data_IF_810790822079
#
_entry.id   IF_810790822079
#
_cell.length_a   1.000
_cell.length_b   1.000
_cell.length_c   1.000
_cell.angle_alpha   90.00
_cell.angle_beta   90.00
_cell.angle_gamma   90.00
#
_symmetry.space_group_name_H-M   'P 1'
#
loop_
_entity.id
_entity.type
_entity.pdbx_description
1 polymer ?
#
# COMPACT_ATOMS: atom_id res chain seq x y z
N UNK A 1 -12.73 2.62 -9.15
CA UNK A 1 -13.34 1.29 -8.23
C UNK A 1 -12.11 0.33 -9.10
N UNK A 2 -12.24 -0.16 -10.21
CA UNK A 2 -11.84 -1.14 -10.89
C UNK A 2 -10.53 -1.50 -10.71
N UNK A 3 -9.37 -0.60 -10.68
CA UNK A 3 -8.27 -0.37 -10.55
C UNK A 3 -8.01 -0.86 -9.32
N UNK A 4 -8.42 -0.09 -7.81
CA UNK A 4 -8.48 -0.62 -6.83
C UNK A 4 -8.32 -2.14 -6.42
N UNK A 5 -9.69 -2.84 -7.48
CA UNK A 5 -9.80 -4.36 -6.93
C UNK A 5 -8.78 -5.15 -7.31
N UNK A 6 -8.42 -4.56 -8.92
CA UNK A 6 -7.26 -5.58 -9.68
C UNK A 6 -6.22 -5.39 -8.92
N UNK A 7 -5.76 -4.18 -8.24
CA UNK A 7 -4.35 -4.09 -7.30
C UNK A 7 -4.78 -4.78 -6.22
N UNK A 8 -6.29 -4.64 -5.57
CA UNK A 8 -6.29 -5.72 -4.05
C UNK A 8 -5.40 -7.11 -4.43
N UNK A 9 -6.48 -7.83 -5.48
CA UNK A 9 -5.78 -8.77 -5.84
C UNK A 9 -4.68 -9.28 -6.40
N UNK A 10 -3.62 -8.70 -7.11
CA UNK A 10 -2.62 -8.59 -7.40
C UNK A 10 -1.35 -8.32 -5.45
N UNK A 11 -1.93 -7.80 -4.97
CA UNK A 11 -1.31 -7.23 -3.48
C UNK A 11 -1.59 -8.80 -2.88
N UNK A 12 -2.48 -9.16 -2.82
CA UNK A 12 -2.99 -10.62 -2.16
C UNK A 12 -2.02 -11.59 -2.13
N UNK A 13 -1.30 -11.88 -3.24
CA UNK A 13 0.00 -12.62 -3.38
C UNK A 13 0.79 -12.07 -2.39
N UNK A 14 1.53 -10.77 -2.56
CA UNK A 14 2.14 -10.22 -2.34
C UNK A 14 3.04 -10.37 -0.78
N UNK A 15 2.03 -10.13 -0.04
CA UNK A 15 2.26 -10.50 1.59
C UNK A 15 2.69 -12.22 1.60
N UNK A 16 2.08 -12.99 0.90
CA UNK A 16 2.23 -14.42 1.43
C UNK A 16 3.81 -14.84 0.93
N UNK A 17 4.16 -14.07 -0.25
CA UNK A 17 5.14 -14.32 -1.07
C UNK A 17 6.86 -13.63 -0.39
N UNK A 18 6.37 -12.56 0.27
CA UNK A 18 7.48 -11.90 1.03
C UNK A 18 7.41 -12.88 2.47
N UNK A 19 6.31 -13.13 3.33
CA UNK A 19 6.44 -13.90 4.20
C UNK A 19 7.16 -15.24 4.18
N UNK A 20 6.68 -16.21 3.00
CA UNK A 20 7.33 -17.51 3.00
C UNK A 20 8.56 -17.57 2.17
N UNK A 21 8.80 -16.73 1.70
CA UNK A 21 10.36 -16.95 0.68
C UNK A 21 11.56 -15.54 0.85
N UNK A 22 10.98 -14.43 1.51
CA UNK A 22 12.23 -13.87 1.78
C UNK A 22 12.20 -13.40 2.87
N UNK A 23 11.02 -12.98 3.54
CA UNK A 23 11.15 -12.80 5.39
C UNK A 23 12.46 -13.59 6.24
N UNK A 24 13.08 -13.31 6.58
CA UNK A 24 14.43 -13.76 7.61
C UNK A 24 15.21 -14.73 6.37
N UNK A 25 15.33 -14.54 5.30
CA UNK A 25 16.21 -15.27 4.57
C UNK A 25 16.85 -13.99 3.43
N UNK A 26 16.00 -13.37 2.92
CA UNK A 26 16.88 -12.08 2.13
C UNK A 26 16.73 -10.65 3.02
N UNK A 27 17.46 -10.19 3.40
CA UNK A 27 17.80 -9.17 3.86
C UNK A 27 17.10 -7.84 3.04
N UNK A 28 16.20 -7.42 4.27
CA UNK A 28 14.95 -6.35 4.14
C UNK A 28 15.38 -5.03 3.16
N UNK A 29 16.31 -4.51 3.46
CA UNK A 29 16.74 -3.25 2.77
C UNK A 29 16.69 -3.60 1.35
N UNK A 30 17.63 -4.84 0.73
CA UNK A 30 17.94 -5.57 -0.29
C UNK A 30 16.96 -5.58 -0.76
N UNK A 31 16.02 -6.11 -0.51
CA UNK A 31 14.63 -6.89 -1.28
C UNK A 31 13.56 -5.29 -1.75
N UNK A 32 13.39 -3.96 -0.73
CA UNK A 32 13.16 -3.15 -0.94
C UNK A 32 13.99 -2.30 -2.00
N UNK A 33 14.97 -1.75 -1.91
CA UNK A 33 15.67 -1.61 -3.37
C UNK A 33 15.89 -2.23 -4.43
N UNK A 34 15.73 -3.09 -4.15
CA UNK A 34 15.39 -4.25 -5.50
C UNK A 34 14.21 -4.16 -5.82
N UNK A 35 13.13 -3.81 -5.07
CA UNK A 35 11.71 -3.62 -5.95
C UNK A 35 11.49 -2.26 -6.36
N UNK A 36 12.09 -1.05 -5.91
CA UNK A 36 12.61 0.33 -6.27
C UNK A 36 13.05 0.57 -7.51
N UNK A 37 14.39 -0.16 -7.25
CA UNK A 37 14.66 0.06 -9.21
C UNK A 37 13.80 -1.19 -9.68
N UNK A 38 13.77 -2.07 -9.85
CA UNK A 38 12.55 -2.26 -10.97
C UNK A 38 11.38 -1.74 -11.25
N UNK A 39 10.96 -1.14 -10.46
CA UNK A 39 9.79 -0.33 -10.42
C UNK A 39 10.04 0.94 -11.51
N UNK A 40 11.10 1.32 -11.15
CA UNK A 40 11.99 2.59 -11.56
C UNK A 40 12.19 2.73 -13.31
N UNK A 41 12.64 1.38 -13.18
CA UNK A 41 12.92 0.45 -14.60
C UNK A 41 11.60 0.78 -15.57
N UNK A 42 10.40 0.30 -14.47
CA UNK A 42 9.04 0.12 -15.59
C UNK A 42 8.91 1.99 -16.05
N UNK A 43 8.98 2.65 -15.33
CA UNK A 43 8.81 4.36 -15.80
C UNK A 43 9.76 5.17 -16.18
N UNK A 44 11.13 4.39 -16.14
CA UNK A 44 12.25 5.61 -16.37
C UNK A 44 12.50 5.88 -17.66
N UNK A 45 11.63 4.89 -19.40
CA UNK A 45 11.93 5.74 -20.52
C UNK A 45 10.48 6.21 -20.48
N UNK A 46 9.53 6.12 -19.95
CA UNK A 46 8.15 7.29 -20.20
C UNK A 46 8.54 8.70 -19.79
N UNK A 47 9.11 8.87 -18.50
CA UNK A 47 9.50 9.96 -17.52
C UNK A 47 9.66 10.81 -18.47
N UNK A 48 9.11 11.88 -18.24
CA UNK A 48 9.20 13.15 -18.88
C UNK A 48 10.40 14.38 -17.71
N UNK A 49 11.17 14.31 -18.43
CA UNK A 49 12.07 15.61 -17.54
C UNK A 49 11.71 17.48 -17.78
N UNK A 50 11.23 17.34 -18.88
CA UNK A 50 10.92 18.98 -19.63
C UNK A 50 9.30 18.90 -19.44
N UNK A 51 9.26 20.40 -19.29
CA UNK A 51 7.88 20.98 -19.00
C UNK A 51 7.02 20.43 -18.20
N UNK A 52 6.95 19.93 -17.23
CA UNK A 52 6.38 19.08 -15.89
C UNK A 52 6.73 20.43 -14.58
N UNK A 53 5.53 20.67 -13.73
CA UNK A 53 5.70 21.65 -13.05
C UNK A 53 6.70 21.72 -11.86
N UNK A 54 7.43 22.07 -11.56
CA UNK A 54 8.21 21.64 -10.33
C UNK A 54 7.24 21.47 -8.96
N UNK A 55 6.34 22.24 -8.79
CA UNK A 55 5.65 21.70 -7.68
C UNK A 55 5.13 19.75 -7.92
N UNK A 56 4.70 19.53 -8.81
CA UNK A 56 4.34 18.20 -9.51
C UNK A 56 5.33 17.28 -9.16
N UNK A 57 6.25 17.48 -9.85
CA UNK A 57 7.72 16.76 -9.37
C UNK A 57 8.20 16.20 -8.31
N UNK A 58 7.96 17.54 -7.45
CA UNK A 58 8.42 17.54 -5.89
C UNK A 58 7.39 16.51 -4.73
N UNK A 59 6.01 17.02 -5.62
CA UNK A 59 5.05 16.23 -4.55
C UNK A 59 5.07 14.59 -5.05
N UNK A 60 4.91 14.33 -6.29
CA UNK A 60 4.79 13.29 -6.89
C UNK A 60 6.31 12.15 -6.01
N UNK A 61 6.94 13.01 -5.76
CA UNK A 61 8.50 12.43 -5.33
C UNK A 61 8.82 12.25 -3.86
N UNK A 62 8.11 13.00 -3.17
CA UNK A 62 7.79 13.24 -1.69
C UNK A 62 6.71 11.72 -1.15
N UNK A 63 5.37 11.90 -1.90
CA UNK A 63 4.96 10.73 -2.16
C UNK A 63 5.36 9.36 -2.12
N UNK A 64 6.17 9.04 -3.06
CA UNK A 64 7.33 8.48 -3.12
C UNK A 64 8.16 7.71 -2.37
N UNK A 65 8.70 8.73 -2.03
CA UNK A 65 9.40 8.39 -0.23
C UNK A 65 8.37 8.37 0.83
N UNK A 66 7.47 8.49 1.07
CA UNK A 66 6.47 8.18 2.11
C UNK A 66 5.97 6.71 1.70
N UNK A 67 5.17 7.03 0.42
CA UNK A 67 4.25 5.58 0.38
C UNK A 67 4.95 4.05 -0.41
N UNK A 68 6.34 4.46 -0.52
CA UNK A 68 6.83 3.23 -1.12
C UNK A 68 8.25 3.23 -0.28
N UNK A 69 9.18 4.29 -0.20
CA UNK A 69 10.62 4.40 0.12
C UNK A 69 10.15 3.67 1.73
N UNK A 70 9.82 5.00 2.90
CA UNK A 70 9.40 4.56 4.36
C UNK A 70 8.24 3.41 4.29
N UNK A 71 7.33 3.13 4.10
CA UNK A 71 6.69 2.27 3.79
C UNK A 71 6.91 0.94 4.26
N UNK A 72 7.79 0.87 3.08
CA UNK A 72 8.15 -0.77 2.69
C UNK A 72 9.21 -1.60 3.43
N UNK A 73 10.36 -0.16 3.53
CA UNK A 73 11.41 -0.46 4.74
C UNK A 73 10.65 -0.64 6.38
N UNK A 74 9.71 -0.15 6.23
CA UNK A 74 9.60 -0.34 8.02
C UNK A 74 7.78 -1.62 7.54
N UNK A 75 7.55 -1.87 6.65
CA UNK A 75 6.91 -3.25 6.58
C UNK A 75 7.74 -4.16 6.47
N UNK A 76 8.64 -4.36 6.02
CA UNK A 76 9.65 -5.47 5.47
C UNK A 76 10.24 -5.82 6.97
N UNK A 77 10.98 -4.89 7.81
CA UNK A 77 11.61 -4.88 9.47
C UNK A 77 10.37 -5.10 10.12
N UNK A 78 9.25 -4.92 10.02
CA UNK A 78 7.56 -5.94 10.98
C UNK A 78 7.86 -7.30 10.97
N UNK A 79 8.37 -8.00 10.00
CA UNK A 79 8.55 -9.08 9.75
C UNK A 79 9.76 -9.96 10.57
N UNK A 80 10.80 -9.46 11.02
CA UNK A 80 11.60 -9.42 12.04
C UNK A 80 11.33 -10.00 13.47
N UNK A 81 9.76 -9.30 13.71
CA UNK A 81 8.82 -9.04 14.90
C UNK A 81 7.68 -9.36 14.60
N UNK A 82 6.78 -9.50 13.75
CA UNK A 82 5.61 -10.45 13.42
C UNK A 82 5.41 -11.14 12.18
N UNK A 83 4.46 -12.46 12.39
CA UNK A 83 3.65 -13.63 11.20
C UNK A 83 3.25 -12.54 10.70
N UNK A 84 3.15 -13.06 9.01
CA UNK A 84 2.44 -13.08 8.21
C UNK A 84 0.97 -12.48 8.60
N UNK A 85 0.19 -13.35 9.58
CA UNK A 85 -1.21 -12.84 10.11
C UNK A 85 -1.21 -11.47 10.85
N UNK A 86 -0.17 -11.43 11.63
CA UNK A 86 0.05 -10.12 12.19
C UNK A 86 0.27 -8.82 11.96
N UNK A 87 0.96 -9.07 10.73
CA UNK A 87 1.13 -7.99 9.96
C UNK A 87 0.32 -7.68 9.04
N UNK A 88 -0.49 -8.34 8.56
CA UNK A 88 -1.90 -8.13 8.04
C UNK A 88 -2.95 -7.72 8.87
N UNK A 89 -2.66 -8.47 10.59
CA UNK A 89 -3.86 -7.86 11.19
C UNK A 89 -3.63 -5.99 11.68
N UNK A 90 -2.54 -6.18 11.44
CA UNK A 90 -2.11 -4.40 12.00
C UNK A 90 -1.89 -3.73 10.75
N UNK A 91 -2.72 -4.07 9.79
CA UNK A 91 -2.47 -3.34 8.68
C UNK A 91 -4.31 -2.44 7.96
N UNK A 92 -4.98 -3.10 9.19
CA UNK A 92 -6.41 -2.58 9.32
C UNK A 92 -6.23 -1.57 9.86
N UNK A 93 -5.47 -0.54 10.12
CA UNK A 93 -5.43 0.72 10.94
C UNK A 93 -4.99 1.63 9.71
N UNK A 94 -4.98 1.39 8.64
CA UNK A 94 -4.88 2.04 7.25
C UNK A 94 -5.75 2.81 6.96
N UNK A 95 -7.31 2.47 6.51
CA UNK A 95 -7.87 2.82 6.84
C UNK A 95 -8.17 4.79 7.50
N UNK A 96 -8.33 4.57 8.68
CA UNK A 96 -8.09 5.52 9.79
C UNK A 96 -7.21 6.82 9.56
N UNK A 97 -5.96 6.36 8.98
CA UNK A 97 -5.01 7.40 8.59
C UNK A 97 -5.05 7.71 7.14
N UNK A 98 -6.05 6.89 6.30
CA UNK A 98 -6.11 7.59 5.03
C UNK A 98 -7.31 8.78 5.35
N UNK A 99 -8.41 8.37 6.06
CA UNK A 99 -9.60 9.34 6.65
C UNK A 99 -8.92 10.35 7.42
N UNK A 100 -7.78 10.52 8.08
CA UNK A 100 -7.97 11.26 9.06
C UNK A 100 -6.70 12.65 8.42
N UNK A 101 -5.69 11.68 7.61
CA UNK A 101 -4.91 12.85 6.71
C UNK A 101 -5.74 13.15 5.55
N UNK A 102 -6.89 13.07 5.09
CA UNK A 102 -7.89 13.74 3.94
C UNK A 102 -8.27 14.63 4.39
N UNK A 103 -9.26 14.79 5.88
CA UNK A 103 -9.62 15.07 6.28
C UNK A 103 -8.67 16.66 7.08
N UNK A 104 -7.70 16.56 7.60
CA UNK A 104 -6.78 17.42 7.64
C UNK A 104 -6.06 18.23 6.83
N UNK A 105 -5.58 17.45 5.57
CA UNK A 105 -5.33 18.16 4.13
C UNK A 105 -6.37 19.26 3.74
N UNK A 106 -8.12 18.56 3.93
CA UNK A 106 -9.05 19.97 3.31
C UNK A 106 -9.95 20.23 4.11
N UNK A 107 -9.10 20.16 5.74
CA UNK A 107 -9.61 21.38 6.58
C UNK A 107 -10.77 21.08 6.96
N UNK A 108 -11.50 19.85 6.63
CA UNK A 108 -12.97 19.31 6.65
C UNK A 108 -13.17 17.99 7.90
N UNK A 109 -14.01 17.77 8.29
CA UNK A 109 -14.45 16.76 9.43
C UNK A 109 -15.65 15.92 8.13
N UNK A 110 -14.89 14.51 7.73
CA UNK A 110 -16.04 13.33 7.33
C UNK A 110 -16.59 12.19 8.03
N UNK A 111 -17.66 12.44 9.06
CA UNK A 111 -18.06 11.65 9.62
C UNK A 111 -18.38 10.39 9.58
N UNK A 112 -19.30 10.72 8.24
CA UNK A 112 -19.63 8.87 7.47
C UNK A 112 -18.18 7.81 6.99
N UNK A 113 -17.28 8.62 6.36
CA UNK A 113 -16.15 8.53 5.78
C UNK A 113 -15.17 7.70 6.60
N UNK A 114 -15.25 8.42 8.35
CA UNK A 114 -14.80 8.33 9.41
C UNK A 114 -15.13 6.36 10.24
N UNK A 115 -16.15 6.57 10.42
CA UNK A 115 -17.35 5.67 10.61
C UNK A 115 -17.18 4.19 9.84
N UNK A 116 -17.60 4.72 8.44
CA UNK A 116 -17.03 3.89 7.01
C UNK A 116 -15.91 3.07 7.50
N UNK A 117 -14.84 3.96 7.69
CA UNK A 117 -13.35 3.58 8.19
C UNK A 117 -12.93 2.77 9.41
N UNK A 118 -13.77 3.17 10.19
CA UNK A 118 -13.72 2.37 11.49
C UNK A 118 -14.65 0.97 11.31
N UNK A 119 -15.72 0.64 10.85
CA UNK A 119 -16.63 -0.47 10.80
C UNK A 119 -15.73 -1.15 9.94
N UNK A 120 -15.30 -1.02 8.54
CA UNK A 120 -14.40 -1.78 7.48
C UNK A 120 -12.85 -2.10 8.93
N UNK A 121 -12.41 -1.32 9.52
CA UNK A 121 -11.38 -1.62 10.52
C UNK A 121 -12.12 -2.87 11.26
N UNK A 122 -13.29 -2.62 12.19
CA UNK A 122 -13.79 -4.14 12.87
C UNK A 122 -13.76 -5.27 12.41
N UNK A 123 -14.70 -5.28 10.78
CA UNK A 123 -14.68 -5.70 9.62
C UNK A 123 -13.16 -7.09 9.59
N UNK A 124 -12.11 -6.39 9.28
CA UNK A 124 -11.14 -6.90 9.31
C UNK A 124 -10.50 -7.43 10.53
N UNK A 125 -10.69 -6.80 11.47
CA UNK A 125 -10.68 -7.43 12.76
C UNK A 125 -10.82 -8.71 13.22
N UNK A 126 -12.04 -9.10 12.72
CA UNK A 126 -13.07 -10.36 12.88
C UNK A 126 -12.34 -11.16 11.94
N UNK A 127 -12.02 -11.16 10.81
CA UNK A 127 -11.23 -12.20 10.35
C UNK A 127 -9.70 -12.19 10.67
N UNK A 128 -9.20 -11.94 11.35
CA UNK A 128 -7.33 -11.76 11.84
C UNK A 128 -6.95 -11.98 12.85
N UNK A 129 -8.10 -12.15 13.94
CA UNK A 129 -7.69 -11.84 15.40
C UNK A 129 -7.33 -13.35 16.31
N UNK A 130 -6.01 -13.57 16.11
CA UNK A 130 -5.59 -14.99 16.74
C UNK A 130 -4.49 -14.99 17.55
N UNK A 131 -4.53 -13.51 18.41
CA UNK A 131 -3.18 -13.78 19.14
C UNK A 131 -2.39 -12.66 19.04
N UNK A 132 -1.64 -12.64 19.97
CA UNK A 132 -0.07 -11.93 19.34
C UNK A 132 1.32 -12.23 19.72
N UNK A 133 2.34 -12.61 19.04
CA UNK A 133 3.66 -12.71 19.51
C UNK A 133 4.14 -11.85 20.43
N UNK A 134 5.38 -12.80 20.98
CA UNK A 134 6.19 -11.97 22.06
C UNK A 134 7.01 -10.43 20.89
N UNK A 135 6.75 -9.91 21.71
CA UNK A 135 8.00 -8.28 21.01
C UNK A 135 7.13 -7.58 20.17
N UNK A 136 6.12 -7.78 19.85
CA UNK A 136 4.55 -7.44 18.96
C UNK A 136 4.67 -5.91 18.90
N UNK A 137 4.85 -5.48 20.12
CA UNK A 137 5.27 -3.77 20.45
C UNK A 137 5.47 -3.24 19.25
N UNK A 138 7.38 -3.76 19.17
CA UNK A 138 8.03 -3.03 18.18
C UNK A 138 7.62 -3.27 16.64
N UNK A 139 7.54 -4.29 16.19
CA UNK A 139 6.57 -4.70 15.34
C UNK A 139 5.55 -4.16 14.89
N UNK A 140 4.64 -3.69 15.54
CA UNK A 140 3.42 -2.76 15.70
C UNK A 140 3.46 -1.35 15.35
N UNK A 141 4.59 -1.15 15.95
CA UNK A 141 5.15 0.33 16.09
C UNK A 141 5.28 0.64 14.31
N UNK A 142 6.82 -0.06 14.57
CA UNK A 142 7.36 -0.35 12.37
C UNK A 142 5.78 -0.32 11.49
N UNK A 143 5.20 -1.00 12.16
CA UNK A 143 3.94 -1.06 10.89
C UNK A 143 2.65 -0.22 10.94
N UNK A 144 2.61 0.68 12.09
CA UNK A 144 1.62 2.08 12.27
C UNK A 144 2.67 3.10 11.25
N UNK A 145 3.73 3.27 11.78
CA UNK A 145 4.95 3.98 10.77
C UNK A 145 4.32 3.87 9.30
N UNK A 146 4.21 2.36 8.85
CA UNK A 146 4.45 2.23 7.35
C UNK A 146 2.78 2.32 7.04
N UNK A 147 1.75 1.88 7.72
CA UNK A 147 0.27 2.12 7.73
C UNK A 147 0.53 3.56 7.31
N UNK A 148 1.04 4.32 8.37
CA UNK A 148 0.54 5.99 8.57
C UNK A 148 1.43 7.00 6.74
N UNK A 149 2.40 5.87 6.58
CA UNK A 149 3.47 7.03 5.24
C UNK A 149 2.68 6.50 4.25
N UNK A 150 2.23 5.21 4.11
CA UNK A 150 1.36 4.66 3.01
C UNK A 150 0.13 5.51 2.79
N UNK A 151 -0.47 5.84 3.73
CA UNK A 151 -1.61 6.48 3.68
C UNK A 151 -1.27 7.93 3.26
N UNK A 152 -0.14 8.61 3.93
CA UNK A 152 0.09 9.73 3.20
C UNK A 152 0.33 10.09 1.96
N UNK A 153 1.01 9.23 1.44
CA UNK A 153 1.69 8.79 0.33
C UNK A 153 0.38 9.20 -1.04
N UNK A 154 -0.63 8.20 -0.25
CA UNK A 154 -2.20 8.12 -1.42
C UNK A 154 -2.58 9.16 -1.65
N UNK A 155 -2.92 9.54 -0.45
CA UNK A 155 -3.64 10.66 0.09
C UNK A 155 -3.13 11.91 -0.53
N UNK A 156 -1.81 12.46 -0.53
CA UNK A 156 -0.56 13.37 -0.76
C UNK A 156 -0.37 13.53 -2.72
N UNK A 157 -0.60 11.63 -2.86
CA UNK A 157 -0.38 11.65 -4.42
C UNK A 157 -1.88 12.59 -4.87
N UNK A 158 -2.82 12.09 -4.82
CA UNK A 158 -4.13 12.44 -4.91
C UNK A 158 -4.13 14.07 -4.73
N UNK A 159 -3.64 14.81 -3.53
CA UNK A 159 -3.79 16.16 -3.49
C UNK A 159 -2.80 16.75 -4.45
N UNK A 160 -1.53 16.35 -4.84
CA UNK A 160 -0.69 16.55 -5.62
C UNK A 160 -1.23 16.46 -6.86
N UNK A 161 -1.97 15.40 -8.04
CA UNK A 161 -2.25 15.94 -8.97
C UNK A 161 -3.62 16.90 -9.29
N UNK A 162 -4.07 17.00 -7.63
CA UNK A 162 -5.15 18.02 -7.95
C UNK A 162 -4.83 19.80 -8.02
N UNK A 163 -3.83 19.73 -7.41
CA UNK A 163 -3.06 20.73 -7.18
C UNK A 163 -2.07 21.98 -8.16
N UNK A 164 -1.73 20.17 -8.99
CA UNK A 164 -0.80 20.83 -10.23
C UNK A 164 -1.79 19.66 -11.20
N UNK A 165 -2.15 20.52 -11.58
CA UNK A 165 -3.35 20.36 -13.18
C UNK A 165 -2.01 20.37 -14.18
N UNK A 166 -2.12 19.42 -15.13
CA UNK A 166 -1.35 19.22 -16.42
C UNK A 166 -1.77 18.38 -17.16
N UNK A 167 -1.75 18.61 -18.46
CA UNK A 167 -1.82 17.91 -19.51
C UNK A 167 -1.03 17.03 -19.65
N UNK A 168 0.18 16.48 -19.23
CA UNK A 168 1.46 15.45 -18.95
C UNK A 168 0.24 14.44 -18.60
N UNK A 169 0.38 13.25 -18.96
CA UNK A 169 0.08 12.13 -18.88
C UNK A 169 0.62 11.04 -17.26
N UNK A 170 0.13 10.99 -16.49
CA UNK A 170 0.43 10.39 -15.19
C UNK A 170 1.42 9.27 -15.21
N UNK A 171 1.53 8.56 -16.19
CA UNK A 171 2.73 7.95 -16.24
C UNK A 171 3.92 8.47 -16.90
N UNK A 172 4.16 9.41 -17.46
CA UNK A 172 5.14 10.28 -17.69
C UNK A 172 5.67 11.03 -16.16
N UNK A 173 4.67 10.93 -15.36
CA UNK A 173 5.43 11.48 -14.11
C UNK A 173 5.94 10.72 -13.06
N UNK A 174 4.88 9.67 -13.00
CA UNK A 174 5.22 8.09 -12.00
C UNK A 174 6.67 8.22 -11.94
N UNK A 175 7.49 8.18 -12.87
CA UNK A 175 9.19 7.94 -12.45
C UNK A 175 9.33 8.58 -11.14
N UNK A 176 8.93 10.07 -11.09
CA UNK A 176 9.49 10.41 -9.60
C UNK A 176 8.98 10.20 -8.40
N UNK A 177 8.14 9.36 -8.80
CA UNK A 177 7.70 8.42 -7.20
C UNK A 177 8.49 7.26 -7.44
N UNK A 178 9.07 6.66 -7.86
CA UNK A 178 10.52 5.77 -7.95
C UNK A 178 11.67 6.65 -7.42
N UNK A 179 11.83 7.72 -7.83
CA UNK A 179 12.93 8.59 -7.32
C UNK A 179 13.37 9.11 -6.17
N UNK A 180 12.00 9.41 -5.44
CA UNK A 180 11.57 9.60 -4.25
C UNK A 180 11.66 8.55 -3.48
N UNK A 181 11.19 7.03 -3.88
CA UNK A 181 11.39 5.74 -3.19
C UNK A 181 12.96 5.61 -3.15
N UNK A 182 13.41 5.97 -4.14
CA UNK A 182 15.28 5.61 -4.10
C UNK A 182 15.72 6.61 -3.03
N UNK A 183 15.61 7.62 -2.72
CA UNK A 183 16.21 8.52 -1.93
C UNK A 183 16.20 8.13 -0.59
N UNK A 184 15.29 6.87 -0.04
CA UNK A 184 14.48 6.52 0.92
C UNK A 184 15.78 5.47 0.67
N UNK A 185 15.86 4.58 0.21
CA UNK A 185 15.58 3.10 -0.04
C UNK A 185 17.15 2.71 -0.16
N UNK A 186 18.37 3.54 -1.14
CA UNK A 186 19.21 3.52 -1.26
C UNK A 186 20.10 3.61 -0.25
N UNK A 187 19.69 4.99 0.21
CA UNK A 187 20.71 5.05 1.63
C UNK A 187 20.48 4.00 3.22
N UNK A 188 19.17 3.55 3.25
CA UNK A 188 19.04 2.49 3.80
C UNK A 188 19.83 1.19 3.92
N UNK A 189 19.42 0.97 3.04
CA UNK A 189 20.63 -0.44 2.16
C UNK A 189 22.23 -0.27 2.42
N UNK A 190 22.66 1.26 1.95
CA UNK A 190 24.33 1.66 2.21
C UNK A 190 24.82 1.43 3.72
N UNK A 191 23.60 1.81 4.44
CA UNK A 191 23.99 1.87 6.15
C UNK A 191 23.86 0.72 6.96
N UNK A 192 22.76 -0.02 6.31
CA UNK A 192 21.65 -1.09 7.22
C UNK A 192 22.06 -2.16 6.59
N UNK A 193 22.26 -2.50 5.22
CA UNK A 193 21.97 -3.51 4.23
C UNK A 193 23.08 -4.80 5.08
N UNK A 194 22.23 -6.29 5.17
CA UNK A 194 23.45 -6.90 4.96
C UNK A 194 24.06 -7.83 3.63
N UNK A 195 24.72 -7.80 2.61
CA UNK A 195 25.38 -8.14 1.45
C UNK A 195 25.73 -9.59 2.00
N UNK A 196 25.87 -9.91 3.13
CA UNK A 196 25.58 -11.76 3.15
C UNK A 196 24.44 -12.12 3.11
N UNK A 197 23.31 -11.44 3.06
CA UNK A 197 22.03 -11.95 3.13
C UNK A 197 21.28 -11.81 1.86
N UNK A 198 21.93 -11.76 0.31
CA UNK A 198 20.65 -11.87 -0.56
C UNK A 198 20.44 -12.86 -1.13
N UNK A 199 19.70 -12.99 -2.29
CA UNK A 199 18.74 -14.07 -2.71
C UNK A 199 19.57 -15.15 -3.13
N UNK A 200 19.78 -16.43 -2.86
CA UNK A 200 20.34 -17.26 -3.19
C UNK A 200 19.86 -18.29 -4.22
N UNK A 201 18.25 -18.19 -4.47
CA UNK A 201 17.68 -19.24 -5.78
C UNK A 201 17.35 -18.29 -6.54
N UNK A 202 17.11 -18.78 -7.45
CA UNK A 202 16.15 -18.23 -8.72
C UNK A 202 14.79 -17.71 -8.26
N UNK A 203 14.30 -18.98 -7.37
CA UNK A 203 12.77 -18.78 -7.30
C UNK A 203 13.02 -17.17 -5.93
N UNK A 204 13.94 -16.74 -5.27
CA UNK A 204 13.62 -15.48 -4.89
C UNK A 204 14.40 -14.60 -5.40
N UNK A 205 14.82 -14.41 -6.92
CA UNK A 205 15.00 -13.29 -7.62
C UNK A 205 13.80 -13.51 -8.16
N UNK A 206 13.46 -14.28 -8.87
CA UNK A 206 12.03 -14.52 -9.30
C UNK A 206 10.31 -13.65 -8.98
N UNK A 207 10.70 -13.91 -7.38
CA UNK A 207 9.63 -13.25 -6.59
C UNK A 207 10.13 -11.74 -6.56
N UNK A 208 11.39 -11.72 -6.10
CA UNK A 208 11.35 -9.89 -6.08
C UNK A 208 11.42 -9.33 -7.26
N UNK A 209 11.76 -9.94 -8.62
CA UNK A 209 11.34 -9.22 -10.33
C UNK A 209 9.68 -8.89 -10.64
N UNK A 210 8.78 -10.31 -9.66
CA UNK A 210 7.29 -9.82 -9.67
C UNK A 210 7.03 -9.06 -9.03
N UNK A 211 7.32 -8.62 -8.06
CA UNK A 211 6.73 -7.63 -6.69
C UNK A 211 7.72 -6.27 -7.24
N UNK A 212 8.93 -6.24 -8.04
CA UNK A 212 9.20 -5.04 -8.06
C UNK A 212 8.47 -4.41 -9.83
N UNK A 213 8.04 -5.01 -10.73
CA UNK A 213 7.95 -5.27 -12.18
C UNK A 213 6.47 -4.93 -11.80
N UNK A 214 5.80 -6.20 -11.36
CA UNK A 214 4.00 -5.79 -11.19
C UNK A 214 3.58 -5.13 -10.07
N UNK A 215 3.93 -5.83 -8.75
CA UNK A 215 3.18 -5.38 -7.90
C UNK A 215 3.71 -3.74 -7.10
N UNK A 216 4.75 -3.71 -7.50
CA UNK A 216 5.42 -2.38 -7.06
C UNK A 216 5.49 -1.39 -8.12
N UNK A 217 5.80 -1.75 -9.69
CA UNK A 217 5.92 -1.04 -10.90
C UNK A 217 4.37 -1.09 -10.84
N UNK A 218 3.77 -1.22 -11.44
CA UNK A 218 2.37 -1.73 -12.03
C UNK A 218 1.41 -1.34 -11.09
N UNK A 219 1.43 -2.19 -10.03
CA UNK A 219 0.41 -2.25 -9.00
C UNK A 219 0.36 -1.17 -8.43
N UNK A 220 1.85 -0.22 -8.03
CA UNK A 220 1.27 1.66 -7.31
C UNK A 220 0.48 2.55 -8.43
N UNK A 221 1.07 2.19 -9.22
CA UNK A 221 0.82 3.38 -10.81
C UNK A 221 -0.44 3.28 -10.51
N UNK A 222 -1.58 1.95 -10.82
CA UNK A 222 -2.78 1.61 -11.10
C UNK A 222 -3.67 2.41 -9.81
N UNK A 223 -2.73 1.47 -8.61
CA UNK A 223 -3.65 2.12 -6.90
C UNK A 223 -3.72 3.46 -7.12
N UNK A 224 -2.36 4.70 -7.26
CA UNK A 224 -2.47 5.54 -7.12
C UNK A 224 -3.35 6.19 -8.05
N UNK A 225 -2.99 5.76 -9.21
CA UNK A 225 -4.35 6.69 -10.06
C UNK A 225 -6.10 6.40 -10.13
N UNK A 226 -6.00 4.39 -8.97
CA UNK A 226 -7.33 4.10 -8.93
C UNK A 226 -7.76 5.86 -7.77
N UNK A 227 -6.80 5.90 -6.43
CA UNK A 227 -6.87 7.02 -5.32
C UNK A 227 -7.22 7.96 -5.90
N UNK A 228 -6.89 8.45 -6.98
CA UNK A 228 -7.30 9.72 -7.53
C UNK A 228 -9.02 9.86 -8.18
N UNK A 229 -9.33 8.81 -8.21
CA UNK A 229 -11.00 8.75 -8.90
C UNK A 229 -11.98 8.02 -8.19
N UNK A 230 -11.68 7.96 -6.32
CA UNK A 230 -12.42 7.92 -6.02
C UNK A 230 -12.69 8.99 -4.59
N UNK A 231 -13.37 8.81 -3.68
CA UNK A 231 -13.44 9.55 -2.53
C UNK A 231 -12.62 9.04 -0.92
N UNK A 232 -12.26 9.46 -0.47
CA UNK A 232 -11.24 9.30 0.71
C UNK A 232 -11.63 8.15 1.52
N UNK A 233 -13.28 8.12 1.67
CA UNK A 233 -13.40 7.11 2.24
C UNK A 233 -14.05 5.86 1.51
N UNK A 234 -13.88 5.58 0.32
CA UNK A 234 -13.83 4.96 -0.48
C UNK A 234 -12.65 4.19 -0.68
N UNK A 235 -11.46 4.97 -0.97
CA UNK A 235 -10.03 4.65 -0.63
C UNK A 235 -9.69 3.98 0.87
N UNK A 236 -10.05 4.49 1.72
CA UNK A 236 -9.92 3.84 3.00
C UNK A 236 -10.28 2.07 3.32
N UNK A 237 -11.43 2.12 2.98
CA UNK A 237 -12.03 0.89 2.82
C UNK A 237 -11.69 -0.30 1.85
N UNK A 238 -10.68 0.30 0.56
CA UNK A 238 -9.79 -0.58 -0.05
C UNK A 238 -9.06 -1.23 0.29
N UNK A 239 -8.05 -0.17 1.27
CA UNK A 239 -7.03 -0.19 2.30
C UNK A 239 -7.37 -1.91 3.11
N UNK A 240 -8.65 -2.29 3.58
CA UNK A 240 -8.32 -3.33 3.89
C UNK A 240 -9.24 -4.04 3.61
N UNK A 241 -9.53 -4.29 2.15
CA UNK A 241 -10.16 -5.31 0.84
C UNK A 241 -9.09 -6.29 0.72
N UNK A 242 -7.96 -6.10 1.18
CA UNK A 242 -6.42 -6.69 0.79
C UNK A 242 -6.58 -8.14 2.12
N UNK A 243 -7.37 -7.85 3.22
CA UNK A 243 -7.16 -8.99 4.33
C UNK A 243 -7.91 -10.10 3.63
N UNK A 244 -9.32 -10.31 3.09
CA UNK A 244 -10.16 -11.18 2.46
C UNK A 244 -9.23 -11.60 1.23
N UNK A 245 -8.94 -11.04 0.97
CA UNK A 245 -7.96 -11.25 -0.58
C UNK A 245 -6.65 -11.86 -0.08
N UNK A 246 -6.00 -11.59 0.43
CA UNK A 246 -5.07 -12.38 1.11
C UNK A 246 -5.43 -13.67 1.47
N UNK A 247 -6.32 -13.98 2.53
CA UNK A 247 -6.73 -15.09 2.98
C UNK A 247 -7.37 -15.84 1.35
N UNK A 248 -8.05 -15.44 1.03
CA UNK A 248 -8.44 -16.26 -0.17
C UNK A 248 -7.09 -16.83 -0.93
N UNK A 249 -5.80 -16.31 -1.57
CA UNK A 249 -5.24 -16.46 -1.74
C UNK A 249 -4.48 -17.79 -1.20
N UNK A 250 -4.47 -17.46 0.05
CA UNK A 250 -3.82 -18.32 1.03
C UNK A 250 -4.55 -19.79 1.22
N UNK A 251 -5.86 -19.78 1.05
CA UNK A 251 -6.68 -20.57 0.82
C UNK A 251 -6.72 -21.69 -0.90
N UNK A 252 -6.59 -20.82 -1.47
CA UNK A 252 -6.51 -21.38 -2.74
C UNK A 252 -4.83 -22.27 -3.30
N UNK A 253 -4.11 -21.00 -2.81
CA UNK A 253 -2.54 -21.64 -3.42
C UNK A 253 -1.79 -22.60 -2.24
N UNK A 254 -1.83 -21.94 -0.81
CA UNK A 254 -0.62 -22.77 0.29
C UNK A 254 -2.14 -23.99 1.20
N UNK A 255 -3.06 -24.17 0.83
CA UNK A 255 -4.00 -24.77 1.58
C UNK A 255 -4.16 -24.45 3.06
N UNK A 256 -4.13 -23.54 3.65
CA UNK A 256 -3.72 -23.15 4.43
C UNK A 256 -5.57 -23.25 5.63
N UNK A 257 -5.34 -23.78 6.45
CA UNK A 257 -6.90 -23.32 7.37
C UNK A 257 -6.91 -22.16 7.59
N UNK A 258 -8.14 -22.05 7.09
CA UNK A 258 -9.03 -20.63 7.36
C UNK A 258 -10.08 -20.78 7.83
N UNK A 259 -11.01 -20.05 8.57
CA UNK A 259 -12.07 -20.27 9.27
C UNK A 259 -13.08 -18.59 8.46
N UNK A 260 -13.04 -19.60 7.36
CA UNK A 260 -14.46 -19.42 6.77
C UNK A 260 -15.76 -19.05 7.48
N UNK A 261 -15.95 -18.98 9.05
CA UNK A 261 -17.43 -18.17 9.00
C UNK A 261 -16.36 -16.62 9.31
N UNK A 262 -15.53 -16.91 9.92
CA UNK A 262 -15.08 -15.18 10.09
C UNK A 262 -14.65 -14.69 8.70
N UNK A 263 -14.33 -15.35 7.70
CA UNK A 263 -14.01 -14.46 6.50
C UNK A 263 -15.51 -14.23 6.03
N UNK A 264 -16.42 -14.82 6.08
CA UNK A 264 -17.36 -14.71 5.85
C UNK A 264 -18.08 -13.46 6.52
N UNK A 265 -18.05 -13.50 7.55
CA UNK A 265 -18.99 -12.25 8.71
C UNK A 265 -17.49 -10.77 8.11
N UNK A 266 -16.24 -10.82 8.18
CA UNK A 266 -15.64 -9.80 8.08
C UNK A 266 -16.02 -9.25 7.14
N UNK A 267 -15.83 -10.22 5.69
CA UNK A 267 -15.88 -9.65 4.75
C UNK A 267 -17.46 -9.09 4.09
N UNK A 268 -18.45 -9.19 4.61
CA UNK A 268 -19.59 -8.81 4.88
C UNK A 268 -19.64 -7.78 5.71
N UNK A 269 -18.99 -7.33 6.60
CA UNK A 269 -18.75 -5.94 7.31
C UNK A 269 -18.17 -5.13 6.40
N UNK A 270 -17.29 -5.63 5.70
CA UNK A 270 -15.91 -4.61 4.99
C UNK A 270 -17.17 -4.26 3.85
N UNK A 271 -17.44 -5.40 2.96
CA UNK A 271 -19.05 -5.04 1.88
C UNK A 271 -19.64 -4.15 2.32
N UNK A 272 -20.53 -4.07 3.66
CA UNK A 272 -21.30 -3.26 3.96
C UNK A 272 -20.99 -1.92 4.69
N UNK A 273 -19.81 -1.61 4.85
CA UNK A 273 -18.99 -0.60 5.08
C UNK A 273 -18.82 0.31 3.70
N UNK A 274 -18.32 -0.26 2.11
CA UNK A 274 -18.37 0.18 1.28
C UNK A 274 -19.83 1.04 0.91
N UNK A 275 -20.93 -0.01 1.19
CA UNK A 275 -22.19 0.00 0.60
C UNK A 275 -22.62 1.25 1.55
N UNK A 276 -22.14 1.48 2.67
CA UNK A 276 -22.86 3.14 3.99
C UNK A 276 -21.89 4.00 3.18
N UNK A 277 -20.95 4.09 2.95
CA UNK A 277 -19.68 5.03 2.37
C UNK A 277 -20.08 5.54 0.84
N UNK A 278 -20.57 4.31 0.13
CA UNK A 278 -21.46 4.93 -1.64
C UNK A 278 -22.60 5.36 -1.44
N UNK A 279 -23.43 5.13 -0.36
CA UNK A 279 -24.55 5.45 -0.17
C UNK A 279 -24.92 7.15 0.82
N UNK A 280 -24.50 7.07 1.79
CA UNK A 280 -24.16 8.39 2.49
C UNK A 280 -23.49 9.47 2.38
N UNK A 281 -22.27 9.46 1.53
CA UNK A 281 -20.93 9.87 0.94
C UNK A 281 -21.71 10.60 0.46
N UNK A 282 -21.57 12.45 0.90
CA UNK A 282 -22.11 13.48 -0.32
C UNK A 282 -20.67 13.26 -1.28
N UNK A 283 -21.49 12.83 -2.87
CA UNK A 283 -20.34 12.67 -3.75
C UNK A 283 -19.50 14.09 -3.84
N UNK A 284 -18.46 14.56 -3.66
CA UNK A 284 -18.05 15.67 -3.93
C UNK A 284 -17.95 15.26 -5.61
N UNK A 285 -18.48 15.94 -6.64
CA UNK A 285 -18.06 15.68 -8.00
C UNK A 285 -16.50 16.00 -8.06
N UNK A 286 -16.26 15.14 -8.08
CA UNK A 286 -14.29 15.42 -8.95
C UNK A 286 -14.89 15.76 -10.40
N UNK A 287 -14.77 17.36 -10.99
CA UNK A 287 -14.85 17.63 -11.76
C UNK A 287 -13.43 17.61 -12.24
N UNK A 288 -13.00 16.12 -12.70
CA UNK A 288 -12.05 15.90 -13.59
C UNK A 288 -12.53 15.76 -14.75
N UNK A 289 -12.65 16.81 -15.70
CA UNK A 289 -12.61 16.90 -17.14
C UNK A 289 -11.61 15.99 -17.58
N UNK A 290 -12.22 15.26 -18.69
CA UNK A 290 -11.38 14.12 -19.55
C UNK A 290 -10.47 14.16 -19.81
#
# INVERSE_FOLDING_TARGET
MGLLVFVTVLWAFSFSLIGEFLAGRVDSDFAVLTRVLLGALVFLPFTRWRGVPGGLKLGVLVTGMLQFGITYLCLYRSFSYLTVPEVLLFTIFTPLYVTLIDDALYRRFSPVALVAAAVATLGAGIIRYDGLSQGFITGFLLLQVANFTFAAGQVGYKHTMMRFPTEVPAYRTFGYFFFGALIIALPSFLIFGDASRLPTTSLQWGILAWLGLAASGVGLFLWNRGACVVDAGTLAIMNNALVPAGLIVNLLIWNRDADLLRLALGGSVIAFSLWVNARFHPRARLAVSA
#
